data_IF_616820339446
#
_entry.id   IF_616820339446
#
_cell.length_a   1.000
_cell.length_b   1.000
_cell.length_c   1.000
_cell.angle_alpha   90.00
_cell.angle_beta   90.00
_cell.angle_gamma   90.00
#
_symmetry.space_group_name_H-M   'P 1'
#
loop_
_entity.id
_entity.type
_entity.pdbx_description
1 polymer ?
#
# COMPACT_ATOMS: atom_id res chain seq x y z
N UNK A 1 52.25 2.75 57.15
CA UNK A 1 52.51 1.31 56.04
C UNK A 1 51.42 0.57 56.45
N UNK A 2 50.45 0.57 55.77
CA UNK A 2 49.15 -0.50 55.78
C UNK A 2 47.94 -0.18 56.47
N UNK A 3 46.92 0.67 55.73
CA UNK A 3 45.28 0.15 55.55
C UNK A 3 45.13 -1.43 56.55
N UNK A 4 44.01 -1.48 57.44
CA UNK A 4 42.86 -2.01 56.79
C UNK A 4 41.73 -2.08 58.08
N UNK A 5 40.66 -1.04 57.60
CA UNK A 5 39.13 -1.30 58.58
C UNK A 5 38.38 -2.46 57.46
N UNK A 6 37.91 -3.22 57.78
CA UNK A 6 36.91 -4.13 56.97
C UNK A 6 35.61 -3.47 57.80
N UNK A 7 34.49 -3.16 57.31
CA UNK A 7 33.50 -3.45 57.10
C UNK A 7 32.37 -4.05 56.27
N UNK A 8 31.68 -5.43 56.47
CA UNK A 8 31.02 -6.54 55.92
C UNK A 8 29.76 -6.41 56.73
N UNK A 9 28.54 -5.75 56.37
CA UNK A 9 27.34 -5.70 56.35
C UNK A 9 26.82 -6.07 55.04
N UNK A 10 26.10 -7.04 54.41
CA UNK A 10 25.10 -7.77 54.82
C UNK A 10 24.07 -7.68 54.39
N UNK A 11 23.63 -8.90 53.11
CA UNK A 11 22.84 -9.41 53.16
C UNK A 11 21.43 -8.08 52.27
N UNK A 12 21.45 -8.37 51.13
CA UNK A 12 19.78 -7.67 50.53
C UNK A 12 19.83 -8.61 48.84
N UNK A 13 18.78 -8.99 48.65
CA UNK A 13 18.34 -9.23 47.65
C UNK A 13 19.20 -9.22 46.38
N UNK A 14 18.67 -10.53 45.34
CA UNK A 14 19.18 -10.68 44.40
C UNK A 14 18.26 -9.77 43.07
N UNK A 15 18.71 -10.29 41.95
CA UNK A 15 18.05 -9.43 40.97
C UNK A 15 18.96 -8.56 39.76
N UNK A 16 19.58 -10.16 39.09
CA UNK A 16 20.04 -9.24 38.05
C UNK A 16 19.30 -8.50 37.22
N UNK A 17 18.95 -7.45 36.92
CA UNK A 17 18.27 -6.73 35.65
C UNK A 17 19.27 -6.10 34.84
N UNK A 18 19.55 -7.15 33.91
CA UNK A 18 20.08 -6.96 32.79
C UNK A 18 19.09 -5.67 32.10
N UNK A 19 19.27 -4.79 32.39
CA UNK A 19 18.88 -3.16 32.08
C UNK A 19 19.59 -2.65 31.02
N UNK A 20 19.18 -3.68 29.73
CA UNK A 20 19.25 -3.37 28.03
C UNK A 20 18.41 -2.13 27.86
N UNK A 21 18.93 -0.73 28.04
CA UNK A 21 18.17 0.40 27.60
C UNK A 21 18.80 0.42 26.74
N UNK A 22 18.11 0.06 25.42
CA UNK A 22 17.93 0.32 24.20
C UNK A 22 16.56 0.14 23.69
N UNK A 23 15.79 1.11 24.11
CA UNK A 23 14.67 1.68 23.54
C UNK A 23 14.59 1.28 21.91
N UNK A 24 13.70 0.16 21.23
CA UNK A 24 13.80 -0.12 19.82
C UNK A 24 13.80 1.45 18.66
N UNK A 25 14.30 1.61 17.93
CA UNK A 25 14.26 3.18 17.35
C UNK A 25 12.86 3.20 17.07
N UNK A 26 12.38 4.34 17.66
CA UNK A 26 11.01 4.32 17.06
C UNK A 26 10.97 5.10 15.59
N UNK A 27 10.51 4.34 14.88
CA UNK A 27 10.65 4.71 13.64
C UNK A 27 10.39 3.94 12.51
N UNK A 28 9.52 3.17 12.63
CA UNK A 28 9.00 1.74 11.09
C UNK A 28 7.80 3.06 10.67
N UNK A 29 7.60 2.75 9.57
CA UNK A 29 6.53 3.02 8.83
C UNK A 29 5.62 2.85 9.41
N UNK A 30 4.87 3.25 10.62
CA UNK A 30 4.01 3.06 11.36
C UNK A 30 3.05 4.24 12.09
N UNK A 31 3.02 5.20 11.50
CA UNK A 31 1.92 5.80 11.68
C UNK A 31 1.51 5.75 10.12
N UNK A 32 -0.01 5.19 10.33
CA UNK A 32 -1.19 5.08 9.73
C UNK A 32 -1.71 6.85 9.73
N UNK A 33 -1.03 7.39 8.54
CA UNK A 33 -1.44 9.13 8.48
C UNK A 33 -3.28 8.74 8.42
N UNK A 34 -3.48 9.90 9.02
CA UNK A 34 -4.85 9.81 9.60
C UNK A 34 -5.87 9.45 8.51
N UNK A 35 -7.25 8.45 9.23
CA UNK A 35 -8.00 7.85 8.11
C UNK A 35 -8.15 8.76 6.85
N UNK A 36 -8.05 10.06 6.62
CA UNK A 36 -8.28 11.13 5.43
C UNK A 36 -7.14 11.22 4.94
N UNK A 37 -5.83 11.06 5.63
CA UNK A 37 -4.25 11.10 4.47
C UNK A 37 -4.18 9.74 3.96
N UNK A 38 -4.67 9.27 3.74
CA UNK A 38 -4.18 8.20 2.95
C UNK A 38 -4.68 8.51 1.64
N UNK A 39 -5.86 8.06 1.13
CA UNK A 39 -6.09 8.47 -0.15
C UNK A 39 -5.82 9.90 -0.88
N UNK A 40 -5.79 10.87 0.04
CA UNK A 40 -5.03 12.32 -0.18
C UNK A 40 -3.62 12.34 -0.46
N UNK A 41 -2.91 11.27 0.25
CA UNK A 41 -1.66 11.36 -0.13
C UNK A 41 -1.17 10.32 -1.63
N UNK A 42 -2.27 9.26 -1.59
CA UNK A 42 -2.14 8.64 -3.00
C UNK A 42 -2.82 10.01 -4.09
N UNK A 43 -3.95 10.96 -4.05
CA UNK A 43 -3.64 11.79 -5.00
C UNK A 43 -2.88 13.50 -5.31
N UNK A 44 -2.54 13.37 -4.14
CA UNK A 44 -0.72 14.41 -4.47
C UNK A 44 0.06 13.14 -5.10
N UNK A 45 0.50 12.13 -5.30
CA UNK A 45 1.30 11.08 -5.46
C UNK A 45 0.78 11.20 -6.96
N UNK A 46 -0.36 11.19 -7.57
CA UNK A 46 -0.55 11.26 -8.72
C UNK A 46 -0.38 12.52 -9.43
N UNK A 47 -0.79 13.80 -8.92
CA UNK A 47 -0.41 14.95 -9.23
C UNK A 47 0.93 15.26 -9.25
N UNK A 48 1.91 14.92 -8.70
CA UNK A 48 3.52 15.14 -8.43
C UNK A 48 4.18 14.34 -9.80
N UNK A 49 3.49 13.93 -10.62
CA UNK A 49 4.62 13.32 -11.38
C UNK A 49 3.82 12.31 -12.48
N UNK A 50 4.42 11.73 -13.23
CA UNK A 50 4.29 10.41 -14.35
C UNK A 50 3.80 9.26 -13.32
N UNK A 51 2.35 9.42 -14.01
CA UNK A 51 1.92 7.97 -13.21
C UNK A 51 2.35 6.16 -13.59
N UNK A 52 3.14 5.58 -12.91
CA UNK A 52 3.86 4.48 -12.68
C UNK A 52 2.67 3.68 -11.82
N UNK A 53 3.18 2.49 -12.45
CA UNK A 53 2.06 0.95 -11.75
C UNK A 53 2.25 1.36 -9.96
N UNK A 54 3.06 1.15 -9.39
CA UNK A 54 3.29 1.26 -8.06
C UNK A 54 2.00 2.66 -7.59
N UNK A 55 2.49 3.78 -7.89
CA UNK A 55 1.60 5.00 -8.17
C UNK A 55 -0.31 4.64 -8.34
N UNK A 56 -0.48 4.12 -10.00
CA UNK A 56 -1.38 3.95 -9.71
C UNK A 56 -2.25 3.15 -8.65
N UNK A 57 -1.07 2.06 -7.64
CA UNK A 57 -2.04 1.40 -7.24
C UNK A 57 -2.17 1.22 -5.38
N UNK A 58 -2.01 2.87 -5.69
CA UNK A 58 -1.82 3.23 -4.07
C UNK A 58 -3.70 3.44 -3.17
N UNK A 59 -3.90 3.62 -4.56
CA UNK A 59 -5.30 3.58 -3.91
C UNK A 59 -6.10 2.23 -3.27
N UNK A 60 -5.73 1.47 -4.11
CA UNK A 60 -6.22 -0.53 -3.63
C UNK A 60 -5.25 -0.23 -2.39
N UNK A 61 -3.67 0.05 -1.98
CA UNK A 61 -3.32 -0.36 -1.37
C UNK A 61 -3.89 0.28 0.45
N UNK A 62 -4.67 1.63 0.17
CA UNK A 62 -5.33 3.00 0.81
C UNK A 62 -6.36 2.19 1.26
N UNK A 63 -7.18 1.24 0.56
CA UNK A 63 -9.04 0.70 -0.08
C UNK A 63 -9.01 -0.64 1.16
N UNK A 64 -7.99 -1.11 1.05
CA UNK A 64 -7.33 -2.43 1.43
C UNK A 64 -6.98 -2.05 2.85
N UNK A 65 -6.09 -1.93 3.33
CA UNK A 65 -5.58 -1.29 4.58
C UNK A 65 -6.88 -0.54 5.56
N UNK A 66 -8.04 0.19 5.15
CA UNK A 66 -8.44 0.78 6.04
C UNK A 66 -10.15 0.79 5.32
N UNK A 67 -10.55 -0.55 4.63
CA UNK A 67 -11.81 -0.90 4.15
C UNK A 67 -12.48 0.45 3.12
N UNK A 68 -11.78 1.27 2.70
CA UNK A 68 -12.45 2.10 1.88
C UNK A 68 -12.56 2.25 0.54
N UNK A 69 -13.08 1.23 0.31
CA UNK A 69 -13.27 0.60 -1.34
C UNK A 69 -13.72 1.72 -1.92
N UNK A 70 -15.24 1.80 -1.17
CA UNK A 70 -16.53 2.53 -1.85
C UNK A 70 -15.59 4.25 -2.44
N UNK A 71 -14.96 4.98 -1.60
CA UNK A 71 -14.27 5.86 -1.66
C UNK A 71 -13.40 5.94 -2.34
N UNK A 72 -12.47 5.11 -2.49
CA UNK A 72 -11.39 4.73 -3.80
C UNK A 72 -11.18 4.09 -5.00
N UNK A 73 -12.81 3.81 -4.91
CA UNK A 73 -13.59 3.51 -6.33
C UNK A 73 -13.91 5.33 -7.03
N UNK A 74 -14.54 5.55 -6.14
CA UNK A 74 -14.80 7.15 -6.78
C UNK A 74 -14.20 8.08 -7.14
N UNK A 75 -12.83 8.11 -6.03
CA UNK A 75 -11.74 8.90 -6.90
C UNK A 75 -11.31 8.04 -7.86
N UNK A 76 -11.10 7.39 -8.24
CA UNK A 76 -10.44 6.26 -9.32
C UNK A 76 -11.41 6.96 -10.87
N UNK A 77 -12.72 6.36 -10.42
CA UNK A 77 -13.64 6.55 -11.62
C UNK A 77 -13.71 7.89 -11.73
N UNK A 78 -13.75 9.18 -11.22
CA UNK A 78 -13.03 10.46 -11.66
C UNK A 78 -11.90 10.51 -12.40
N UNK A 79 -10.75 10.01 -11.64
CA UNK A 79 -9.69 10.51 -12.50
C UNK A 79 -9.49 9.66 -13.87
N UNK A 80 -10.27 8.33 -14.23
CA UNK A 80 -9.83 7.87 -15.29
C UNK A 80 -10.91 8.94 -16.42
N UNK A 81 -11.78 9.37 -16.25
CA UNK A 81 -12.46 10.11 -16.73
C UNK A 81 -12.10 11.11 -16.86
N UNK A 82 -10.80 11.67 -16.42
CA UNK A 82 -10.14 12.90 -17.39
C UNK A 82 -9.14 12.56 -18.20
N UNK A 83 -9.31 13.54 -19.32
CA UNK A 83 -8.37 13.56 -20.96
C UNK A 83 -6.93 13.30 -20.36
N UNK A 84 -6.52 12.27 -21.05
CA UNK A 84 -4.52 12.51 -20.74
C UNK A 84 -4.33 11.40 -19.48
N UNK A 85 -5.19 10.72 -18.59
CA UNK A 85 -4.45 10.29 -17.71
C UNK A 85 -3.92 8.96 -18.43
N UNK A 86 -3.32 8.29 -17.68
CA UNK A 86 -2.34 6.91 -17.56
C UNK A 86 -3.33 5.76 -17.40
N UNK A 87 -3.31 4.78 -19.20
CA UNK A 87 -3.84 4.55 -18.91
C UNK A 87 -4.18 2.97 -17.54
N UNK A 88 -3.05 3.16 -17.21
CA UNK A 88 -2.36 2.16 -16.20
C UNK A 88 -3.54 2.47 -14.64
N UNK A 89 -3.65 3.77 -14.49
CA UNK A 89 -5.23 4.22 -13.43
C UNK A 89 -6.26 2.77 -13.37
N UNK A 90 -6.10 2.12 -15.22
CA UNK A 90 -7.68 0.90 -15.03
C UNK A 90 -7.96 0.08 -14.05
N UNK A 91 -6.04 -0.15 -14.27
CA UNK A 91 -5.33 -1.45 -13.70
C UNK A 91 -6.22 -1.24 -11.75
N UNK A 92 -5.93 -0.19 -10.88
CA UNK A 92 -6.29 -0.45 -9.35
C UNK A 92 -8.20 0.05 -9.50
N UNK A 93 -8.85 0.48 -10.75
CA UNK A 93 -10.01 0.49 -10.86
C UNK A 93 -10.73 -0.77 -10.54
N UNK A 94 -9.78 -1.77 -12.04
CA UNK A 94 -10.09 -2.81 -12.23
C UNK A 94 -10.07 -3.93 -10.67
N UNK A 95 -9.42 -3.40 -9.75
CA UNK A 95 -8.99 -4.44 -8.77
C UNK A 95 -10.54 -4.13 -7.64
N UNK A 96 -10.55 -2.92 -7.32
CA UNK A 96 -11.45 -2.07 -6.24
C UNK A 96 -12.73 -3.18 -7.21
N UNK A 97 -13.27 -2.96 -8.43
CA UNK A 97 -14.63 -3.83 -8.96
C UNK A 97 -14.32 -4.99 -8.91
N UNK A 98 -13.42 -5.83 -8.98
CA UNK A 98 -13.27 -7.27 -8.91
C UNK A 98 -13.54 -7.81 -7.43
N UNK A 99 -13.48 -6.96 -6.97
CA UNK A 99 -13.44 -7.50 -5.36
C UNK A 99 -14.28 -7.13 -4.75
N UNK A 100 -15.54 -6.13 -5.70
CA UNK A 100 -16.42 -6.06 -4.84
C UNK A 100 -17.85 -6.56 -5.92
N UNK A 101 -16.77 -7.81 -6.26
CA UNK A 101 -17.66 -8.90 -7.45
C UNK A 101 -17.71 -8.50 -8.17
N UNK A 102 -17.90 -7.37 -9.08
CA UNK A 102 -18.05 -6.54 -10.59
C UNK A 102 -16.74 -6.95 -11.82
N UNK A 103 -16.93 -8.20 -11.57
CA UNK A 103 -16.00 -9.08 -12.43
C UNK A 103 -15.85 -8.61 -14.13
N UNK A 104 -17.08 -8.60 -14.25
CA UNK A 104 -16.93 -8.22 -15.88
C UNK A 104 -16.49 -7.21 -16.23
N UNK A 105 -16.90 -6.14 -15.42
CA UNK A 105 -16.30 -4.64 -15.60
C UNK A 105 -15.28 -4.58 -15.58
N UNK A 106 -14.56 -5.41 -14.17
CA UNK A 106 -13.25 -5.34 -14.08
C UNK A 106 -11.99 -5.93 -15.60
N UNK A 107 -12.41 -6.75 -15.71
CA UNK A 107 -12.72 -7.55 -16.92
C UNK A 107 -12.58 -6.58 -18.36
N UNK A 108 -13.46 -5.50 -18.49
CA UNK A 108 -13.53 -4.29 -19.42
C UNK A 108 -12.21 -3.69 -19.44
N UNK A 109 -12.14 -3.30 -18.44
CA UNK A 109 -11.51 -2.10 -18.17
C UNK A 109 -9.78 -2.38 -18.03
N UNK A 110 -9.85 -3.67 -17.88
CA UNK A 110 -8.34 -4.35 -17.93
C UNK A 110 -7.58 -4.36 -19.89
N UNK A 111 -9.01 -4.37 -20.59
CA UNK A 111 -8.81 -4.73 -21.88
C UNK A 111 -8.80 -3.44 -22.24
N UNK A 112 -9.39 -2.34 -21.97
CA UNK A 112 -9.54 -1.10 -22.27
C UNK A 112 -7.74 -0.41 -22.07
N UNK A 113 -7.46 -1.08 -21.10
CA UNK A 113 -6.31 -0.30 -20.87
C UNK A 113 -4.98 -0.94 -21.44
N UNK A 114 -5.09 -2.35 -21.96
CA UNK A 114 -4.48 -3.43 -22.80
C UNK A 114 -4.47 -2.49 -24.29
N UNK A 115 -5.54 -1.97 -24.93
CA UNK A 115 -5.53 -1.41 -26.07
C UNK A 115 -4.86 0.02 -26.10
N UNK A 116 -5.36 0.62 -24.82
CA UNK A 116 -4.94 1.95 -25.06
C UNK A 116 -3.29 2.30 -24.75
N UNK A 117 -2.66 0.95 -24.24
CA UNK A 117 -0.98 1.15 -24.51
C UNK A 117 -0.56 0.23 -25.42
N UNK A 118 -0.05 -0.26 -26.65
CA UNK A 118 0.23 -0.67 -27.62
C UNK A 118 1.41 -0.93 -27.06
N UNK A 119 2.22 0.45 -26.52
CA UNK A 119 3.78 -0.06 -26.57
C UNK A 119 4.13 -0.05 -25.26
N UNK A 120 3.30 -0.34 -24.50
CA UNK A 120 3.55 -0.80 -22.69
C UNK A 120 4.88 -1.72 -22.66
N UNK A 121 5.19 -1.44 -21.71
CA UNK A 121 6.69 -2.47 -21.20
C UNK A 121 5.96 -3.88 -20.59
N UNK A 122 6.98 -4.51 -20.72
CA UNK A 122 6.90 -6.23 -21.12
C UNK A 122 5.92 -6.40 -19.31
N UNK A 123 6.33 -5.90 -18.43
CA UNK A 123 6.10 -5.80 -17.19
C UNK A 123 4.66 -5.25 -17.26
N UNK A 124 4.21 -4.23 -16.97
CA UNK A 124 2.80 -3.35 -17.46
C UNK A 124 1.92 -4.40 -17.88
N UNK A 125 2.36 -4.82 -19.30
CA UNK A 125 1.72 -5.45 -20.06
C UNK A 125 1.34 -7.11 -19.37
N UNK A 126 2.35 -7.29 -19.03
CA UNK A 126 2.10 -8.77 -17.71
C UNK A 126 1.17 -8.39 -16.65
N UNK A 127 1.17 -7.67 -15.89
CA UNK A 127 0.12 -7.33 -14.94
C UNK A 127 -1.30 -6.98 -15.07
N UNK A 128 -1.49 -6.33 -16.23
CA UNK A 128 -2.92 -6.44 -16.94
C UNK A 128 -3.32 -8.15 -17.34
N UNK A 129 -2.38 -8.28 -18.06
CA UNK A 129 -2.88 -9.66 -18.56
C UNK A 129 -3.43 -10.94 -17.44
N UNK A 130 -1.91 -11.19 -16.62
CA UNK A 130 -2.36 -11.61 -14.79
C UNK A 130 -3.69 -11.45 -14.70
N UNK A 131 -4.21 -10.05 -13.91
CA UNK A 131 -5.60 -10.07 -13.52
C UNK A 131 -6.62 -10.00 -14.65
N UNK A 132 -6.53 -9.62 -15.36
CA UNK A 132 -7.35 -9.94 -16.60
C UNK A 132 -7.83 -11.64 -16.84
N UNK A 133 -6.69 -12.64 -17.04
CA UNK A 133 -6.94 -13.85 -16.88
C UNK A 133 -7.44 -14.17 -15.66
N UNK A 134 -7.26 -13.94 -14.47
CA UNK A 134 -7.43 -14.51 -13.25
C UNK A 134 -9.16 -13.87 -13.00
N UNK A 135 -9.64 -12.54 -13.52
CA UNK A 135 -10.84 -12.16 -13.13
C UNK A 135 -11.55 -13.15 -14.64
N UNK A 136 -11.08 -13.33 -15.37
CA UNK A 136 -12.07 -14.66 -16.61
C UNK A 136 -12.15 -15.66 -15.59
N UNK A 137 -11.18 -16.29 -15.03
CA UNK A 137 -11.43 -17.85 -14.50
C UNK A 137 -12.54 -17.43 -13.14
N UNK A 138 -12.55 -16.16 -12.87
CA UNK A 138 -13.33 -16.44 -11.66
C UNK A 138 -14.77 -16.28 -12.34
N UNK A 139 -15.03 -15.52 -13.88
CA UNK A 139 -16.31 -15.86 -14.32
C UNK A 139 -17.09 -16.52 -14.50
N UNK A 140 -16.23 -18.33 -14.92
CA UNK A 140 -16.79 -19.42 -15.15
C UNK A 140 -16.52 -19.31 -16.93
#
# INVERSE_FOLDING_TARGET
MATVAGLVLGLGGGGLATAWGAEPPAGGPSSLASETEGLEACRRGLEAGPIDRHRAMCFYDVAAAQERWAEAREELEARVAEPGVSPMLLLPLATILAHQGELRRAVTLLGEALESMPDAGAGDRAVLLINRGQYLLMLG
#
